data_IF_439582925433
#
_entry.id   IF_439582925433
#
_cell.length_a   1.000
_cell.length_b   1.000
_cell.length_c   1.000
_cell.angle_alpha   90.00
_cell.angle_beta   90.00
_cell.angle_gamma   90.00
#
_symmetry.space_group_name_H-M   'P 1'
#
loop_
_entity.id
_entity.type
_entity.pdbx_description
1 polymer ?
#
# COMPACT_ATOMS: atom_id res chain seq x y z
N UNK A 1 0.29 -35.36 -19.84
CA UNK A 1 -0.75 -34.62 -18.89
C UNK A 1 -1.03 -33.33 -18.80
N UNK A 2 -2.14 -32.45 -19.06
CA UNK A 2 -2.69 -31.20 -19.40
C UNK A 2 -2.73 -31.14 -17.34
N UNK A 3 -1.17 -31.01 -16.98
CA UNK A 3 -1.59 -30.68 -15.19
C UNK A 3 -3.12 -29.46 -14.86
N UNK A 4 -3.91 -29.87 -14.77
CA UNK A 4 -4.96 -28.85 -13.80
C UNK A 4 -4.67 -27.44 -13.79
N UNK A 5 -4.97 -26.63 -14.19
CA UNK A 5 -4.51 -24.91 -13.89
C UNK A 5 -4.23 -24.26 -12.85
N UNK A 6 -3.55 -23.99 -12.13
CA UNK A 6 -3.31 -23.31 -10.64
C UNK A 6 -3.62 -21.64 -10.98
N UNK A 7 -4.34 -21.57 -9.73
CA UNK A 7 -4.51 -20.15 -9.67
C UNK A 7 -4.25 -19.68 -8.25
N UNK A 8 -4.01 -18.82 -8.26
CA UNK A 8 -3.79 -17.97 -6.43
C UNK A 8 -4.88 -17.62 -5.62
N UNK A 9 -4.89 -17.68 -4.42
CA UNK A 9 -6.48 -16.53 -3.78
C UNK A 9 -4.99 -16.10 -3.06
N UNK A 10 -5.88 -14.84 -1.85
CA UNK A 10 -5.75 -14.56 -0.75
C UNK A 10 -5.91 -15.65 0.47
N UNK A 11 -5.06 -16.31 1.15
CA UNK A 11 -5.23 -17.02 2.40
C UNK A 11 -5.79 -15.83 3.69
N UNK A 12 -4.67 -14.70 3.56
CA UNK A 12 -5.11 -13.93 5.33
C UNK A 12 -4.04 -12.48 4.32
N UNK A 13 -4.60 -11.65 5.11
CA UNK A 13 -3.95 -9.99 5.02
C UNK A 13 -3.72 -9.33 6.36
N UNK A 14 -2.95 -8.46 6.13
CA UNK A 14 -2.96 -7.96 8.08
C UNK A 14 -2.14 -6.58 7.59
N UNK A 15 -2.76 -5.16 8.14
CA UNK A 15 -2.30 -4.10 8.45
C UNK A 15 -1.85 -3.83 9.39
N UNK A 16 -0.70 -3.74 9.81
CA UNK A 16 0.46 -3.20 11.40
C UNK A 16 0.48 -1.44 10.98
N UNK A 17 0.00 -0.58 12.42
CA UNK A 17 -0.12 0.70 12.48
C UNK A 17 0.79 0.73 13.88
N UNK A 18 2.01 1.29 13.90
CA UNK A 18 2.56 1.81 15.07
C UNK A 18 1.90 2.57 16.21
N UNK A 19 2.32 2.55 17.35
CA UNK A 19 1.07 3.18 18.90
C UNK A 19 0.89 4.49 18.68
N UNK A 20 2.31 4.73 18.35
CA UNK A 20 2.63 6.74 18.10
C UNK A 20 1.38 7.13 16.97
N UNK A 21 0.73 8.09 17.95
CA UNK A 21 0.19 8.96 16.78
C UNK A 21 0.36 10.26 17.40
N UNK A 22 0.50 10.86 16.10
CA UNK A 22 0.96 12.09 15.88
C UNK A 22 0.11 13.04 15.26
N UNK A 23 -0.72 14.21 15.97
CA UNK A 23 -1.93 15.36 15.10
C UNK A 23 -0.88 15.87 14.56
N UNK A 24 -1.84 16.24 13.18
CA UNK A 24 -1.36 17.24 12.33
C UNK A 24 -1.48 18.32 12.43
N UNK A 25 -2.65 18.73 13.76
CA UNK A 25 -1.82 20.35 14.18
C UNK A 25 -1.13 20.54 14.96
N UNK A 26 0.04 19.37 15.56
CA UNK A 26 1.31 19.48 16.08
C UNK A 26 2.22 19.54 15.15
N UNK A 27 2.40 19.06 14.02
CA UNK A 27 3.32 19.20 12.92
C UNK A 27 3.42 20.37 12.49
N UNK A 28 2.04 21.02 11.67
CA UNK A 28 2.18 22.14 10.88
C UNK A 28 2.05 23.24 11.54
N UNK A 29 2.66 23.83 12.82
CA UNK A 29 3.19 24.45 13.63
C UNK A 29 5.01 24.67 13.66
N UNK A 30 5.42 23.60 13.58
CA UNK A 30 6.69 23.10 13.87
C UNK A 30 7.80 23.30 11.99
N UNK A 31 7.10 23.84 11.12
CA UNK A 31 7.20 24.34 9.75
C UNK A 31 7.46 25.57 9.09
N UNK A 32 7.95 25.35 8.11
CA UNK A 32 7.73 26.43 6.97
C UNK A 32 6.20 27.14 6.49
N UNK A 33 5.21 25.87 7.11
CA UNK A 33 3.58 26.46 6.10
C UNK A 33 3.21 27.80 7.04
N UNK A 34 2.83 28.82 5.39
CA UNK A 34 1.78 30.14 6.31
C UNK A 34 0.95 29.72 7.10
N UNK A 35 0.89 30.46 8.48
CA UNK A 35 -0.41 30.38 9.00
C UNK A 35 -1.68 30.40 8.91
N UNK A 36 -1.71 30.52 7.60
CA UNK A 36 -2.86 30.63 7.08
C UNK A 36 -3.67 29.28 6.18
N UNK A 37 -2.71 28.35 6.00
CA UNK A 37 -2.47 27.06 5.67
C UNK A 37 -3.47 26.06 6.99
N UNK A 38 -4.06 25.99 6.65
CA UNK A 38 -4.78 24.55 7.80
C UNK A 38 -4.53 23.35 6.79
N UNK A 39 -3.60 22.79 6.98
CA UNK A 39 -3.12 21.37 6.20
C UNK A 39 -4.48 20.15 6.49
N UNK A 40 -4.81 20.15 7.47
CA UNK A 40 -5.87 19.51 7.98
C UNK A 40 -6.84 19.43 6.90
N UNK A 41 -8.04 21.04 7.10
CA UNK A 41 -8.67 21.10 6.34
C UNK A 41 -8.44 21.15 4.65
N UNK A 42 -7.36 20.90 4.52
CA UNK A 42 -7.05 20.80 3.03
C UNK A 42 -6.64 19.23 2.69
N UNK A 43 -6.70 18.66 3.19
CA UNK A 43 -6.32 16.74 2.95
C UNK A 43 -7.45 16.47 3.51
N UNK A 44 -7.86 16.76 5.00
CA UNK A 44 -8.73 15.74 5.82
C UNK A 44 -7.99 15.05 6.41
N UNK A 45 -6.36 15.11 6.44
CA UNK A 45 -5.75 14.51 7.34
C UNK A 45 -5.96 14.98 9.17
N UNK A 46 -6.48 13.95 10.16
CA UNK A 46 -6.06 14.47 11.62
C UNK A 46 -5.04 13.95 11.75
N UNK A 47 -4.09 13.16 11.47
CA UNK A 47 -3.37 12.33 12.42
C UNK A 47 -2.23 11.20 11.35
N UNK A 48 -1.39 11.22 11.91
CA UNK A 48 -0.52 9.81 11.07
C UNK A 48 0.08 9.14 12.06
N UNK A 49 0.67 7.51 11.78
CA UNK A 49 1.51 6.72 13.39
C UNK A 49 3.07 6.90 12.41
N UNK A 50 3.80 6.74 13.86
CA UNK A 50 5.39 7.13 13.87
C UNK A 50 5.74 5.94 14.31
N UNK A 51 6.54 5.34 13.81
CA UNK A 51 7.78 4.45 14.78
C UNK A 51 8.13 4.65 16.08
N UNK A 52 7.95 3.88 16.97
CA UNK A 52 8.70 4.23 18.31
C UNK A 52 10.23 4.06 18.42
N UNK A 53 10.88 4.40 18.78
CA UNK A 53 12.50 4.10 19.60
C UNK A 53 12.73 2.82 19.18
N UNK A 54 13.81 2.47 17.93
CA UNK A 54 14.00 1.40 17.69
C UNK A 54 13.41 0.62 17.10
N UNK A 55 12.09 0.81 16.99
CA UNK A 55 11.21 0.26 15.43
C UNK A 55 11.47 1.29 14.03
N UNK A 56 11.94 0.14 12.81
CA UNK A 56 12.04 0.17 11.78
C UNK A 56 11.12 -0.16 10.44
N UNK A 57 11.66 -0.13 9.41
CA UNK A 57 11.12 -0.78 8.08
C UNK A 57 10.86 -2.15 8.12
N UNK A 58 12.25 -3.06 9.16
CA UNK A 58 12.00 -4.50 9.23
C UNK A 58 11.07 -5.07 10.41
N UNK A 59 11.04 -3.85 10.90
CA UNK A 59 9.74 -4.10 12.18
C UNK A 59 8.51 -4.40 11.61
N UNK A 60 8.23 -2.99 11.36
CA UNK A 60 6.88 -2.83 10.39
C UNK A 60 6.51 -3.77 9.61
N UNK A 61 7.25 -4.10 8.86
CA UNK A 61 6.88 -5.61 7.85
C UNK A 61 6.73 -6.53 8.08
N UNK A 62 7.38 -7.15 9.48
CA UNK A 62 7.84 -8.27 10.20
C UNK A 62 6.66 -8.38 11.10
N UNK A 63 5.80 -7.90 11.65
CA UNK A 63 4.47 -7.29 12.47
C UNK A 63 3.59 -7.69 11.52
N UNK A 64 3.63 -6.75 10.32
CA UNK A 64 2.24 -7.37 9.49
C UNK A 64 2.26 -8.75 9.02
N UNK A 65 3.53 -9.39 8.79
CA UNK A 65 3.81 -10.74 8.38
C UNK A 65 3.42 -11.96 9.04
N UNK A 66 3.64 -11.33 10.41
CA UNK A 66 3.29 -12.19 11.83
C UNK A 66 1.75 -12.59 12.12
N UNK A 67 1.25 -11.27 11.68
CA UNK A 67 -0.13 -11.28 11.86
C UNK A 67 -1.17 -11.94 10.94
N UNK A 68 -0.40 -12.09 9.44
CA UNK A 68 -0.68 -12.68 8.33
C UNK A 68 -0.98 -13.75 8.37
N UNK A 69 0.24 -14.65 8.57
CA UNK A 69 0.56 -15.74 8.55
C UNK A 69 -0.22 -16.41 10.04
N UNK A 70 -0.49 -15.94 11.13
CA UNK A 70 -1.26 -16.57 12.13
C UNK A 70 -2.82 -16.76 11.69
N UNK A 71 -3.32 -15.30 10.46
CA UNK A 71 -4.73 -15.18 10.24
C UNK A 71 -4.71 -16.48 9.34
N UNK A 72 -3.92 -16.52 8.32
CA UNK A 72 -3.33 -17.66 7.43
C UNK A 72 -3.37 -19.06 8.04
N UNK A 73 -3.07 -19.36 9.58
CA UNK A 73 -2.77 -20.58 9.87
C UNK A 73 -1.39 -21.49 9.28
N UNK A 74 -0.70 -20.79 8.64
CA UNK A 74 0.57 -20.95 8.67
C UNK A 74 2.05 -20.74 9.47
N UNK A 75 2.58 -21.54 9.58
CA UNK A 75 3.94 -21.15 10.16
C UNK A 75 5.05 -20.70 8.70
N UNK A 76 6.57 -20.00 9.35
CA UNK A 76 7.50 -19.45 8.60
C UNK A 76 8.00 -20.83 7.82
N UNK A 77 8.01 -21.84 8.12
CA UNK A 77 8.38 -22.99 7.65
C UNK A 77 7.47 -23.52 6.38
N UNK A 78 6.62 -23.05 6.14
CA UNK A 78 5.18 -23.37 4.89
C UNK A 78 5.54 -22.14 3.79
N UNK A 79 6.56 -21.10 3.76
CA UNK A 79 6.57 -20.21 2.82
C UNK A 79 7.58 -20.79 2.06
N UNK A 80 7.24 -20.79 0.77
CA UNK A 80 7.92 -20.77 -0.44
C UNK A 80 8.55 -19.61 -1.11
N UNK A 81 8.33 -18.21 -0.85
CA UNK A 81 8.67 -17.40 -0.92
C UNK A 81 8.19 -15.85 -0.48
N UNK A 82 9.02 -14.99 -0.02
CA UNK A 82 9.01 -13.66 1.04
C UNK A 82 9.71 -12.75 -0.55
N UNK A 83 8.27 -12.14 -0.95
CA UNK A 83 8.50 -10.71 -1.58
C UNK A 83 8.30 -9.64 -0.69
N UNK A 84 9.75 -8.91 -1.00
CA UNK A 84 9.22 -7.63 0.36
C UNK A 84 9.10 -6.34 -0.71
N UNK A 85 8.02 -5.20 -0.97
CA UNK A 85 7.78 -4.28 -1.67
C UNK A 85 7.70 -2.97 -0.76
N UNK A 86 8.50 -3.08 -0.03
CA UNK A 86 8.97 -1.42 0.69
C UNK A 86 9.82 -0.17 0.12
N UNK A 87 8.95 0.22 -0.22
CA UNK A 87 9.74 1.93 -0.82
C UNK A 87 10.51 2.11 -0.15
N UNK A 88 10.32 2.65 1.32
CA UNK A 88 11.22 2.92 2.20
C UNK A 88 11.99 1.84 2.82
N UNK A 89 13.32 1.84 3.02
CA UNK A 89 14.11 0.98 2.94
C UNK A 89 14.80 0.97 4.43
N UNK A 90 14.33 1.61 5.28
CA UNK A 90 15.39 2.67 6.51
C UNK A 90 15.37 1.83 8.17
N UNK A 91 16.81 1.70 8.46
CA UNK A 91 17.07 0.77 10.13
C UNK A 91 16.39 1.92 10.96
N UNK A 92 16.70 1.83 11.85
CA UNK A 92 15.86 2.52 13.49
C UNK A 92 16.79 3.81 13.44
N UNK A 93 18.49 3.51 12.71
CA UNK A 93 19.15 4.79 12.70
C UNK A 93 19.00 6.03 11.23
N UNK A 94 17.59 5.44 10.86
CA UNK A 94 17.56 6.58 9.58
C UNK A 94 18.55 5.80 8.19
N UNK A 95 19.31 5.07 8.09
CA UNK A 95 20.37 4.46 6.92
C UNK A 95 19.50 4.09 6.47
N UNK A 96 20.03 4.22 4.81
CA UNK A 96 18.73 3.50 4.09
C UNK A 96 19.36 1.94 3.87
N UNK A 97 18.95 0.70 3.54
CA UNK A 97 19.52 -0.68 3.22
C UNK A 97 19.95 -0.42 2.06
N UNK A 98 20.65 -0.85 1.66
CA UNK A 98 20.63 -0.98 -0.03
C UNK A 98 20.91 -2.82 -0.32
N UNK A 99 22.17 -3.36 0.49
CA UNK A 99 22.52 -4.63 0.52
C UNK A 99 22.69 -4.85 1.73
N UNK A 100 22.40 -6.68 1.95
CA UNK A 100 21.60 -7.57 1.31
C UNK A 100 20.19 -6.52 0.52
N UNK A 101 19.28 -7.86 -0.18
CA UNK A 101 17.78 -7.73 -0.14
C UNK A 101 16.76 -7.21 0.95
N UNK A 102 16.46 -6.45 1.21
CA UNK A 102 15.36 -6.26 2.04
C UNK A 102 14.54 -7.05 2.89
N UNK A 103 14.17 -8.03 1.75
CA UNK A 103 13.40 -9.36 1.90
C UNK A 103 14.33 -10.77 2.84
N UNK A 104 15.81 -10.22 2.65
CA UNK A 104 16.64 -11.41 3.26
C UNK A 104 16.70 -11.13 4.85
N UNK A 105 16.74 -9.82 5.51
CA UNK A 105 16.44 -9.79 6.66
C UNK A 105 14.98 -10.25 7.35
N UNK A 106 13.74 -10.61 6.14
CA UNK A 106 12.71 -10.54 6.87
C UNK A 106 12.84 -12.17 7.09
N UNK A 107 13.09 -12.57 6.00
CA UNK A 107 13.44 -14.28 6.04
C UNK A 107 13.94 -14.74 6.80
N UNK A 108 15.21 -14.25 7.35
CA UNK A 108 16.19 -14.52 8.78
C UNK A 108 14.64 -14.21 10.09
N UNK A 109 15.00 -13.21 10.54
CA UNK A 109 13.78 -12.56 11.15
C UNK A 109 12.79 -13.55 11.55
N UNK A 110 12.06 -13.82 10.69
CA UNK A 110 10.76 -14.37 10.46
C UNK A 110 11.12 -16.01 10.77
N UNK A 111 12.14 -16.75 10.32
CA UNK A 111 12.55 -18.54 10.51
C UNK A 111 12.00 -18.92 8.79
N UNK A 112 11.79 -18.13 8.64
CA UNK A 112 11.69 -18.94 6.82
C UNK A 112 12.72 -18.97 6.30
N UNK A 113 13.72 -19.81 6.67
CA UNK A 113 15.14 -20.03 6.57
C UNK A 113 15.00 -20.80 4.77
N UNK A 114 13.82 -21.35 4.12
CA UNK A 114 14.02 -22.28 3.55
C UNK A 114 12.88 -21.70 2.25
N UNK A 115 12.61 -20.58 2.16
CA UNK A 115 11.91 -19.64 1.52
C UNK A 115 13.15 -18.93 0.18
N UNK A 116 12.71 -18.74 -0.69
CA UNK A 116 13.21 -17.89 -1.87
C UNK A 116 12.61 -16.33 -1.26
N UNK A 117 13.60 -15.52 -1.67
CA UNK A 117 13.45 -14.07 -1.27
C UNK A 117 13.97 -13.21 -2.24
N UNK A 118 13.07 -12.24 -2.59
CA UNK A 118 13.59 -10.75 -3.33
C UNK A 118 12.56 -9.41 -3.31
N UNK A 119 12.89 -8.78 -3.62
CA UNK A 119 12.48 -6.77 -2.93
C UNK A 119 12.44 -6.37 -4.77
N UNK A 120 10.83 -6.00 -4.81
CA UNK A 120 9.94 -5.84 -5.61
C UNK A 120 10.12 -3.89 -5.52
N UNK A 121 10.75 -3.33 -6.36
CA UNK A 121 10.21 -1.48 -6.71
C UNK A 121 9.34 -1.10 -7.51
N UNK A 122 8.01 -0.55 -7.17
CA UNK A 122 7.05 0.03 -8.12
C UNK A 122 6.39 1.21 -7.13
N UNK A 123 7.32 1.99 -6.37
CA UNK A 123 6.59 2.65 -5.36
C UNK A 123 5.39 2.66 -4.52
N UNK A 124 4.10 3.12 -4.49
CA UNK A 124 3.13 3.04 -3.89
C UNK A 124 2.10 1.83 -4.45
N UNK A 125 2.66 1.50 -5.54
CA UNK A 125 1.90 0.16 -6.35
C UNK A 125 2.64 -0.89 -6.38
N UNK A 126 4.03 -1.07 -5.46
CA UNK A 126 5.06 -1.78 -5.28
C UNK A 126 3.86 -3.28 -4.50
N UNK A 127 3.21 -2.95 -3.69
CA UNK A 127 1.90 -4.40 -3.31
C UNK A 127 1.33 -4.57 -3.70
N UNK A 128 0.50 -4.44 -5.21
CA UNK A 128 -0.41 -4.93 -5.78
C UNK A 128 0.94 -5.64 -7.06
N UNK A 129 1.67 -4.65 -7.50
CA UNK A 129 2.87 -5.38 -8.54
C UNK A 129 3.43 -6.40 -7.60
N UNK A 130 3.88 -6.64 -6.45
CA UNK A 130 4.20 -7.77 -5.32
C UNK A 130 3.69 -8.95 -5.47
N UNK A 131 2.16 -8.55 -5.32
CA UNK A 131 0.94 -9.70 -5.78
C UNK A 131 0.72 -10.01 -7.10
N UNK A 132 1.22 -9.49 -8.17
CA UNK A 132 1.37 -9.86 -9.20
C UNK A 132 2.38 -10.80 -9.67
N UNK A 133 3.11 -10.93 -9.08
CA UNK A 133 4.78 -11.80 -9.36
C UNK A 133 4.04 -12.88 -8.92
N UNK A 134 3.90 -12.77 -7.68
CA UNK A 134 3.20 -13.79 -6.27
C UNK A 134 2.41 -15.06 -7.07
N UNK A 135 0.92 -14.14 -7.81
CA UNK A 135 0.51 -14.81 -8.77
C UNK A 135 0.92 -15.64 -9.64
N UNK A 136 2.10 -15.37 -10.46
CA UNK A 136 3.01 -15.59 -11.60
C UNK A 136 3.67 -17.34 -10.98
N UNK A 137 4.50 -16.98 -9.34
CA UNK A 137 5.05 -17.94 -8.79
C UNK A 137 4.09 -18.97 -8.76
N UNK A 138 3.15 -19.15 -8.20
CA UNK A 138 2.04 -19.64 -8.15
C UNK A 138 1.35 -20.57 -9.50
N UNK A 139 0.79 -19.59 -10.57
CA UNK A 139 0.51 -20.21 -11.57
C UNK A 139 1.60 -21.42 -12.08
N UNK A 140 2.56 -20.81 -11.72
CA UNK A 140 3.74 -22.26 -12.90
C UNK A 140 3.74 -22.91 -11.83
N UNK A 141 3.89 -22.79 -10.57
CA UNK A 141 3.48 -24.63 -10.01
C UNK A 141 5.24 -24.33 -9.12
N UNK A 142 5.77 -22.71 -8.98
CA UNK A 142 7.32 -22.77 -8.46
C UNK A 142 7.32 -22.42 -6.71
N UNK A 143 6.00 -21.98 -6.63
CA UNK A 143 5.46 -21.96 -4.83
C UNK A 143 4.31 -22.00 -4.86
N UNK A 144 3.87 -22.80 -3.69
CA UNK A 144 2.51 -22.91 -2.98
C UNK A 144 2.14 -21.73 -2.18
N UNK A 145 3.25 -21.18 -1.16
CA UNK A 145 2.26 -20.50 -0.57
C UNK A 145 3.72 -19.05 -0.18
N UNK A 146 3.31 -18.14 -0.98
CA UNK A 146 3.67 -16.35 -0.72
C UNK A 146 3.45 -15.63 -0.11
N UNK A 147 4.42 -15.13 0.85
CA UNK A 147 4.12 -13.82 1.65
C UNK A 147 4.82 -12.68 1.08
N UNK A 148 3.96 -11.68 0.76
CA UNK A 148 3.91 -10.60 -0.02
C UNK A 148 4.05 -9.49 1.05
N UNK A 149 4.78 -8.89 1.46
CA UNK A 149 5.22 -8.27 2.95
C UNK A 149 5.77 -6.42 2.41
N UNK A 150 5.75 -5.38 3.14
CA UNK A 150 6.36 -4.24 3.47
C UNK A 150 6.14 -3.46 4.22
N UNK A 151 7.38 -2.77 4.98
CA UNK A 151 7.24 -1.84 6.24
C UNK A 151 7.56 -0.25 5.90
N UNK A 152 6.69 0.75 5.56
CA UNK A 152 7.09 1.87 5.03
C UNK A 152 7.26 2.66 6.99
N UNK A 153 8.69 3.07 6.49
CA UNK A 153 8.90 3.82 7.52
C UNK A 153 9.86 5.24 6.94
N UNK A 154 8.04 6.05 6.69
CA UNK A 154 8.25 7.53 6.38
C UNK A 154 8.20 8.61 6.45
N UNK A 155 7.86 8.68 8.03
CA UNK A 155 8.19 9.67 8.79
C UNK A 155 8.99 10.75 8.73
N UNK A 156 10.93 10.14 8.90
CA UNK A 156 11.49 11.00 8.35
C UNK A 156 11.55 11.82 6.85
N UNK A 157 10.82 11.80 6.28
CA UNK A 157 9.92 12.25 5.07
C UNK A 157 9.56 13.85 5.13
N UNK A 158 8.38 13.87 6.34
CA UNK A 158 8.30 14.42 7.21
C UNK A 158 8.79 15.86 8.17
N UNK A 159 10.03 15.05 8.75
CA UNK A 159 10.86 15.93 9.39
C UNK A 159 11.70 16.71 8.33
N UNK A 160 11.68 16.09 7.46
CA UNK A 160 12.98 16.87 6.40
C UNK A 160 12.23 18.37 5.46
N UNK A 161 10.95 17.45 5.13
CA UNK A 161 10.20 18.78 4.92
C UNK A 161 9.72 20.10 5.89
N UNK A 162 9.91 19.57 6.82
CA UNK A 162 9.21 20.94 8.09
C UNK A 162 10.83 21.65 7.62
N UNK A 163 11.59 21.43 7.19
CA UNK A 163 12.86 22.62 7.71
C UNK A 163 13.04 23.09 6.31
N UNK A 164 11.46 22.61 5.21
CA UNK A 164 12.22 23.75 4.33
C UNK A 164 10.77 24.92 4.21
N UNK A 165 11.06 26.00 3.62
CA UNK A 165 10.37 27.04 3.89
C UNK A 165 9.18 26.71 2.44
N UNK A 166 8.14 26.46 2.78
CA UNK A 166 6.65 26.55 1.92
C UNK A 166 7.05 27.77 0.42
N UNK A 167 7.61 28.69 0.50
CA UNK A 167 7.30 29.56 -0.29
C UNK A 167 8.84 28.87 -1.54
N UNK A 168 9.71 28.66 -0.50
CA UNK A 168 10.96 27.88 -1.08
C UNK A 168 10.75 26.80 -2.26
N UNK A 169 9.85 26.10 -1.30
CA UNK A 169 9.99 24.38 -1.93
C UNK A 169 8.44 24.27 -1.71
N UNK A 170 7.07 24.81 -2.56
CA UNK A 170 5.89 23.68 -2.13
C UNK A 170 5.78 22.63 -2.79
N UNK A 171 6.64 21.99 -3.32
CA UNK A 171 6.26 20.61 -3.80
C UNK A 171 6.76 19.63 -2.12
N UNK A 172 6.92 20.27 -1.60
CA UNK A 172 7.30 19.30 -0.15
C UNK A 172 6.47 19.51 0.89
N UNK A 173 5.44 20.11 0.65
CA UNK A 173 3.60 20.01 1.32
C UNK A 173 3.50 18.79 1.32
N UNK A 174 2.96 18.15 0.26
CA UNK A 174 2.56 16.88 0.61
C UNK A 174 3.27 15.69 1.33
N UNK A 175 4.81 15.96 1.78
CA UNK A 175 5.55 15.05 2.35
C UNK A 175 4.86 14.82 3.60
N UNK A 176 3.71 15.89 4.14
CA UNK A 176 3.39 16.14 5.70
C UNK A 176 2.48 15.04 5.39
N UNK A 177 1.73 14.64 4.69
CA UNK A 177 0.47 14.07 4.31
C UNK A 177 1.00 11.89 4.67
N UNK A 178 2.41 11.56 4.63
CA UNK A 178 2.92 10.55 4.83
C UNK A 178 2.83 9.93 6.14
N UNK A 179 2.81 8.53 6.87
CA UNK A 179 2.40 7.94 7.91
C UNK A 179 3.30 6.73 8.04
N UNK A 180 3.80 6.04 9.09
CA UNK A 180 4.34 4.66 9.06
C UNK A 180 3.36 4.15 8.55
N UNK A 181 3.55 2.33 8.24
CA UNK A 181 2.84 1.31 8.87
C UNK A 181 3.81 0.16 8.06
N UNK A 182 3.00 -1.01 8.29
CA UNK A 182 3.08 -2.21 7.64
C UNK A 182 2.34 -2.77 6.98
N UNK A 183 2.70 -4.17 6.39
CA UNK A 183 1.51 -4.12 5.20
C UNK A 183 1.92 -5.55 4.58
N UNK A 184 0.99 -6.64 5.13
CA UNK A 184 1.50 -8.17 4.56
C UNK A 184 -0.11 -8.93 3.47
N UNK A 185 0.03 -9.68 2.81
CA UNK A 185 -0.75 -10.48 2.11
C UNK A 185 -0.16 -12.17 2.11
N UNK A 186 -0.90 -12.94 2.41
CA UNK A 186 -0.38 -14.02 2.96
C UNK A 186 -1.16 -14.98 1.10
N UNK A 187 -0.54 -15.58 0.25
CA UNK A 187 -1.39 -16.39 -1.29
C UNK A 187 -1.04 -17.28 -0.95
N UNK A 188 -1.86 -18.46 -1.31
CA UNK A 188 -1.97 -19.64 -1.80
C UNK A 188 -2.42 -20.30 -2.91
N UNK A 189 -2.46 -21.63 -3.70
CA UNK A 189 -3.10 -22.35 -4.42
C UNK A 189 -4.37 -21.96 -4.46
N UNK A 190 -5.06 -21.96 -5.58
CA UNK A 190 -6.59 -22.16 -5.44
C UNK A 190 -6.71 -23.15 -6.75
N UNK A 191 -8.13 -23.74 -6.97
CA UNK A 191 -8.79 -24.32 -8.48
C UNK A 191 -10.20 -23.38 -8.69
N UNK A 192 -9.68 -22.40 -8.31
CA UNK A 192 -10.92 -21.46 -9.05
C UNK A 192 -9.97 -19.93 -9.10
N UNK A 193 -10.18 -19.92 -10.56
CA UNK A 193 -9.59 -18.69 -10.72
C UNK A 193 -10.18 -17.46 -11.13
N UNK A 194 -11.41 -17.09 -10.27
CA UNK A 194 -11.57 -16.10 -9.90
C UNK A 194 -10.89 -15.57 -8.04
N UNK A 195 -10.51 -16.14 -7.35
CA UNK A 195 -10.22 -16.06 -5.93
C UNK A 195 -9.14 -14.56 -6.32
N UNK A 196 -8.20 -14.63 -6.84
CA UNK A 196 -7.33 -13.40 -7.09
C UNK A 196 -6.89 -13.07 -9.05
N UNK A 197 -7.55 -12.13 -9.57
CA UNK A 197 -6.98 -11.16 -10.48
C UNK A 197 -6.55 -9.93 -10.82
N UNK A 198 -5.68 -9.63 -11.99
CA UNK A 198 -5.11 -8.57 -11.82
C UNK A 198 -5.90 -7.49 -13.32
N UNK A 199 -6.42 -6.14 -13.15
CA UNK A 199 -5.61 -5.84 -14.12
C UNK A 199 -4.69 -5.54 -15.47
N UNK A 200 -4.50 -5.08 -16.29
CA UNK A 200 -3.77 -4.12 -16.90
C UNK A 200 -2.95 -3.57 -16.12
N UNK A 201 -1.18 -3.29 -16.38
CA UNK A 201 -1.09 -2.52 -15.95
C UNK A 201 -0.78 -1.39 -16.57
N UNK A 202 -1.13 0.22 -16.14
CA UNK A 202 -0.92 1.22 -17.10
C UNK A 202 0.57 1.60 -16.57
N UNK A 203 1.17 2.28 -17.47
CA UNK A 203 2.44 3.29 -17.27
C UNK A 203 2.28 4.60 -17.98
N UNK A 204 2.15 5.21 -17.54
CA UNK A 204 2.37 7.17 -17.78
C UNK A 204 3.61 7.91 -17.16
N UNK A 205 5.00 7.26 -17.82
CA UNK A 205 6.00 7.58 -18.01
C UNK A 205 6.25 8.97 -17.84
N UNK A 206 5.81 9.59 -18.52
CA UNK A 206 5.49 11.28 -19.32
C UNK A 206 5.61 12.01 -17.51
N UNK A 207 5.00 11.34 -16.41
CA UNK A 207 4.74 11.63 -15.24
C UNK A 207 5.74 11.64 -13.99
N UNK A 208 6.92 10.82 -14.35
CA UNK A 208 7.98 10.37 -13.79
C UNK A 208 8.47 11.25 -12.85
N UNK A 209 8.76 12.75 -13.39
CA UNK A 209 9.11 13.57 -12.29
C UNK A 209 8.05 14.28 -11.49
N UNK A 210 6.73 13.82 -11.41
CA UNK A 210 5.32 14.41 -10.46
C UNK A 210 5.95 13.79 -9.11
N UNK A 211 6.07 13.01 -8.59
CA UNK A 211 6.49 12.35 -7.41
C UNK A 211 7.98 11.34 -7.51
N UNK A 212 8.88 12.39 -6.55
CA UNK A 212 10.23 11.83 -6.81
C UNK A 212 10.80 12.22 -5.60
N UNK A 213 11.18 10.78 -4.84
CA UNK A 213 11.81 10.63 -3.26
C UNK A 213 13.04 10.51 -3.32
N UNK A 214 14.18 10.93 -2.77
CA UNK A 214 15.93 10.76 -2.64
C UNK A 214 16.36 11.04 -1.05
N UNK A 215 17.55 10.43 -1.55
CA UNK A 215 18.25 10.31 -0.02
C UNK A 215 19.11 10.77 -0.55
N UNK A 216 20.16 11.71 -0.20
CA UNK A 216 21.78 12.14 -0.80
C UNK A 216 22.56 11.70 0.90
N UNK A 217 23.52 11.30 0.02
CA UNK A 217 24.75 11.27 0.84
C UNK A 217 24.65 12.09 1.75
N UNK A 218 24.99 11.70 3.35
CA UNK A 218 24.97 13.20 4.26
C UNK A 218 23.58 14.01 4.74
N UNK A 219 23.02 13.60 4.36
CA UNK A 219 21.52 14.58 4.29
C UNK A 219 20.73 13.54 5.32
N UNK A 220 20.36 14.28 6.67
CA UNK A 220 19.93 13.55 7.69
C UNK A 220 18.70 12.79 7.61
N UNK A 221 18.06 12.23 6.04
CA UNK A 221 16.97 11.61 5.78
C UNK A 221 16.63 11.47 4.04
N UNK A 222 15.68 10.95 3.57
CA UNK A 222 15.08 11.06 2.11
C UNK A 222 14.07 12.28 2.23
N UNK A 223 14.24 13.07 0.77
CA UNK A 223 13.24 14.33 0.78
C UNK A 223 12.19 13.96 -0.61
N UNK A 224 11.24 13.99 -0.18
CA UNK A 224 10.19 13.87 -1.34
C UNK A 224 9.58 15.62 -2.23
N UNK A 225 9.47 15.59 -3.43
CA UNK A 225 9.04 16.66 -3.69
C UNK A 225 8.03 15.96 -5.19
N UNK A 226 6.60 16.63 -4.49
CA UNK A 226 5.36 16.03 -5.30
C UNK A 226 4.81 17.30 -6.03
N UNK A 227 4.59 17.47 -7.16
CA UNK A 227 3.65 18.21 -8.06
C UNK A 227 2.27 18.06 -7.61
N UNK A 228 1.49 18.03 -6.33
CA UNK A 228 0.55 17.26 -6.06
C UNK A 228 -0.86 17.70 -7.04
N UNK A 229 -0.98 19.02 -6.94
CA UNK A 229 -2.23 19.44 -8.25
C UNK A 229 -2.03 18.22 -9.15
N UNK A 230 -0.83 18.73 -9.99
CA UNK A 230 -0.90 17.97 -10.95
C UNK A 230 -0.74 16.33 -11.25
N UNK A 231 -0.08 15.93 -10.42
CA UNK A 231 -0.65 14.54 -9.99
C UNK A 231 -1.83 14.16 -9.48
N UNK A 232 -2.31 14.67 -8.45
CA UNK A 232 -3.73 14.32 -9.32
C UNK A 232 -4.75 14.86 -9.95
N UNK A 233 -4.54 15.70 -10.84
CA UNK A 233 -5.00 15.68 -12.07
C UNK A 233 -4.72 14.57 -13.27
N UNK A 234 -3.40 14.20 -13.58
CA UNK A 234 -3.45 13.32 -14.07
C UNK A 234 -3.94 11.84 -13.85
N UNK A 235 -4.01 11.27 -12.67
CA UNK A 235 -4.61 9.95 -11.41
C UNK A 235 -6.09 10.01 -12.11
N UNK A 236 -6.63 11.81 -11.91
CA UNK A 236 -8.09 11.48 -11.98
C UNK A 236 -8.89 11.52 -13.52
N UNK A 237 -7.54 11.76 -14.14
CA UNK A 237 -7.79 11.38 -15.83
C UNK A 237 -8.28 10.26 -16.57
N UNK A 238 -7.57 9.03 -15.88
CA UNK A 238 -7.39 7.33 -15.55
C UNK A 238 -8.00 7.01 -15.03
N UNK A 239 -8.94 7.62 -13.64
CA UNK A 239 -9.67 7.11 -13.01
C UNK A 239 -11.41 5.92 -13.75
N UNK A 240 -11.70 6.54 -14.47
CA UNK A 240 -12.94 5.88 -15.37
C UNK A 240 -12.48 4.85 -16.14
N UNK A 241 -11.64 5.38 -17.29
CA UNK A 241 -10.83 4.40 -18.35
C UNK A 241 -10.23 3.28 -17.18
N UNK A 242 -9.83 3.48 -16.27
CA UNK A 242 -9.02 2.05 -15.29
C UNK A 242 -9.95 1.43 -15.05
N UNK A 243 -10.96 1.85 -14.46
CA UNK A 243 -12.57 0.91 -13.85
C UNK A 243 -12.59 0.33 -15.48
N UNK A 244 -13.46 0.95 -16.46
CA UNK A 244 -13.88 0.77 -17.70
C UNK A 244 -13.03 -0.88 -18.10
N UNK A 245 -11.73 -0.69 -18.08
CA UNK A 245 -10.77 -1.35 -18.87
C UNK A 245 -10.67 -2.88 -17.63
N UNK A 246 -10.74 -2.86 -16.50
CA UNK A 246 -10.71 -3.49 -15.42
C UNK A 246 -11.85 -4.50 -15.65
N UNK A 247 -13.01 -3.73 -15.82
CA UNK A 247 -14.09 -4.07 -15.23
C UNK A 247 -14.40 -5.10 -16.93
N UNK A 248 -14.36 -4.44 -17.75
CA UNK A 248 -14.48 -5.36 -19.31
C UNK A 248 -13.38 -6.64 -19.29
N UNK A 249 -11.99 -6.56 -18.52
CA UNK A 249 -10.85 -7.61 -18.76
C UNK A 249 -11.63 -8.61 -17.78
N UNK A 250 -12.08 -8.37 -16.82
CA UNK A 250 -12.21 -9.32 -15.37
C UNK A 250 -13.46 -9.69 -15.69
N UNK A 251 -14.39 -9.60 -16.65
CA UNK A 251 -15.67 -9.79 -16.76
C UNK A 251 -16.91 -9.39 -15.52
N UNK A 252 -16.10 -8.53 -14.76
CA UNK A 252 -17.05 -7.65 -13.28
C UNK A 252 -17.83 -6.92 -13.55
N UNK A 253 -19.24 -6.74 -13.10
CA UNK A 253 -20.52 -5.87 -13.20
C UNK A 253 -19.58 -5.08 -11.68
N UNK A 254 -19.90 -3.70 -12.03
CA UNK A 254 -19.81 -2.53 -10.85
C UNK A 254 -20.47 -3.05 -9.81
N UNK A 255 -21.82 -3.14 -9.82
CA UNK A 255 -23.14 -3.75 -8.70
C UNK A 255 -22.09 -4.77 -7.84
N UNK A 256 -21.53 -6.12 -8.53
CA UNK A 256 -20.36 -7.21 -7.74
C UNK A 256 -19.98 -6.75 -6.71
N UNK A 257 -19.57 -5.14 -6.84
CA UNK A 257 -18.05 -4.70 -6.16
C UNK A 257 -18.51 -4.83 -4.93
N UNK A 258 -18.36 -5.43 -3.52
CA UNK A 258 -18.68 -4.66 -2.51
C UNK A 258 -17.83 -3.83 -1.70
N UNK A 259 -16.27 -3.74 -1.89
CA UNK A 259 -15.63 -3.36 -1.22
C UNK A 259 -14.71 -2.47 -2.77
N UNK A 260 -14.20 -1.01 -2.18
CA UNK A 260 -13.28 -0.44 -3.01
C UNK A 260 -11.92 0.02 -2.26
N UNK A 261 -11.07 0.05 -2.34
CA UNK A 261 -10.00 0.30 -1.58
C UNK A 261 -8.71 0.96 -2.81
N UNK A 262 -8.93 2.46 -2.74
CA UNK A 262 -7.77 3.16 -3.46
C UNK A 262 -6.77 3.52 -2.30
N UNK A 263 -5.77 4.10 -3.45
CA UNK A 263 -4.46 4.47 -2.61
C UNK A 263 -4.79 5.20 -1.55
N UNK A 264 -4.93 5.66 -0.44
CA UNK A 264 -4.94 6.48 0.62
C UNK A 264 -3.84 7.94 0.70
N UNK A 265 -4.09 8.88 -0.11
CA UNK A 265 -2.94 10.04 -0.75
C UNK A 265 -4.01 10.94 0.37
N UNK A 266 -4.81 10.95 0.82
CA UNK A 266 -6.14 12.24 1.75
C UNK A 266 -7.51 12.39 1.34
N UNK A 267 -8.55 12.39 2.11
CA UNK A 267 -9.90 12.16 2.16
C UNK A 267 -10.46 13.56 0.98
N UNK A 268 -9.86 14.18 0.56
CA UNK A 268 -10.21 14.56 -0.18
C UNK A 268 -10.33 14.48 -1.39
N UNK A 269 -9.28 13.94 -2.09
CA UNK A 269 -8.96 13.46 -3.38
C UNK A 269 -9.48 11.83 -3.33
N UNK A 270 -9.92 11.31 -1.95
CA UNK A 270 -10.71 9.36 -2.59
C UNK A 270 -12.08 10.24 -2.47
N UNK A 271 -12.86 11.38 -1.76
CA UNK A 271 -14.29 11.34 -1.82
C UNK A 271 -14.50 11.66 -3.29
N UNK A 272 -13.45 12.81 -4.14
CA UNK A 272 -13.64 13.50 -5.52
C UNK A 272 -13.42 12.09 -6.45
N UNK A 273 -12.54 11.15 -5.86
CA UNK A 273 -12.57 10.24 -6.65
C UNK A 273 -13.72 8.84 -6.82
N UNK A 274 -14.77 9.24 -5.61
CA UNK A 274 -15.63 7.94 -5.22
C UNK A 274 -16.61 8.95 -6.05
N UNK A 275 -16.75 10.21 -5.73
CA UNK A 275 -18.14 10.98 -6.80
C UNK A 275 -17.89 10.90 -8.44
N UNK A 276 -16.64 10.63 -8.47
CA UNK A 276 -16.66 10.66 -10.61
C UNK A 276 -17.01 9.66 -10.31
N UNK A 277 -17.03 8.32 -9.65
CA UNK A 277 -17.17 6.93 -9.92
C UNK A 277 -18.62 6.48 -10.02
N UNK A 278 -19.53 7.11 -9.05
CA UNK A 278 -20.46 7.22 -8.48
C UNK A 278 -21.33 8.05 -9.90
N UNK A 279 -20.79 8.77 -10.46
CA UNK A 279 -21.63 9.32 -11.69
C UNK A 279 -21.44 8.00 -12.79
N UNK A 280 -20.00 7.89 -12.81
CA UNK A 280 -20.11 7.05 -14.03
C UNK A 280 -20.59 5.83 -14.21
N UNK A 281 -20.99 5.23 -13.12
CA UNK A 281 -21.19 3.47 -12.95
C UNK A 281 -22.27 3.54 -11.98
N UNK A 282 -22.48 4.40 -11.30
CA UNK A 282 -23.57 3.99 -9.95
C UNK A 282 -22.59 3.87 -8.49
N UNK A 283 -23.60 3.94 -7.44
CA UNK A 283 -23.12 4.13 -6.02
C UNK A 283 -22.69 2.68 -6.01
N UNK A 284 -21.42 2.73 -5.56
CA UNK A 284 -20.37 1.71 -4.36
C UNK A 284 -21.17 1.14 -3.04
N UNK A 285 -20.80 -0.18 -3.17
CA UNK A 285 -21.61 -0.80 -1.74
C UNK A 285 -20.58 -0.11 -0.58
N UNK A 286 -19.17 -0.40 -0.30
CA UNK A 286 -18.49 0.26 0.35
C UNK A 286 -17.08 1.07 -0.11
N UNK A 287 -17.11 1.78 0.39
CA UNK A 287 -15.46 2.66 -0.37
C UNK A 287 -14.67 3.34 0.70
N UNK A 288 -13.53 2.49 1.01
CA UNK A 288 -13.00 2.75 2.76
C UNK A 288 -12.10 3.83 2.41
N UNK A 289 -12.02 5.08 3.13
CA UNK A 289 -10.66 5.85 4.49
C UNK A 289 -10.25 5.09 5.41
N UNK A 290 -9.17 5.60 5.41
CA UNK A 290 -8.78 5.81 6.43
C UNK A 290 -7.37 6.39 6.80
N UNK A 291 -7.44 7.59 6.04
CA UNK A 291 -5.83 7.90 5.34
C UNK A 291 -5.80 9.46 6.55
N UNK A 292 -7.09 9.43 6.74
CA UNK A 292 -7.28 10.67 7.94
C UNK A 292 -7.02 10.51 8.99
N UNK A 293 -6.83 9.18 9.97
CA UNK A 293 -5.95 8.69 10.84
C UNK A 293 -4.77 8.48 10.62
N UNK A 294 -4.01 7.14 9.44
CA UNK A 294 -3.37 6.97 9.30
C UNK A 294 -2.40 7.76 8.72
N UNK A 295 -2.71 8.51 7.93
CA UNK A 295 -1.17 8.79 6.74
C UNK A 295 -1.61 8.36 5.79
N UNK A 296 -0.71 9.06 4.72
CA UNK A 296 -0.40 7.97 3.68
C UNK A 296 0.47 7.22 3.53
N UNK A 297 0.32 5.34 3.95
CA UNK A 297 1.47 4.47 4.24
C UNK A 297 2.12 3.68 3.18
N UNK A 298 2.49 4.76 1.84
CA UNK A 298 2.67 4.31 0.90
C UNK A 298 2.46 3.05 0.09
N UNK A 299 3.14 2.10 -0.19
CA UNK A 299 2.69 0.91 -0.56
C UNK A 299 2.33 0.11 0.45
N UNK A 300 2.03 -0.03 2.07
CA UNK A 300 1.30 -0.35 2.42
C UNK A 300 -0.31 -0.01 2.68
N UNK A 301 -0.59 0.82 1.85
CA UNK A 301 -1.71 1.62 2.19
C UNK A 301 -3.06 0.90 2.02
N UNK A 302 -3.39 -0.27 1.52
CA UNK A 302 -4.31 -1.16 0.98
C UNK A 302 -4.24 -2.02 2.00
N UNK A 303 -3.35 -2.46 2.53
CA UNK A 303 -3.06 -3.58 3.39
C UNK A 303 -3.75 -2.97 4.85
N UNK A 304 -3.29 -1.69 5.05
CA UNK A 304 -3.73 -0.44 6.11
C UNK A 304 -4.82 -0.52 6.49
N UNK A 305 -5.26 -0.07 5.28
CA UNK A 305 -7.02 0.06 5.23
C UNK A 305 -8.21 -1.00 5.26
N UNK A 306 -7.07 -2.39 4.68
CA UNK A 306 -8.19 -3.37 4.99
C UNK A 306 -8.40 -3.66 6.01
N UNK A 307 -6.83 -3.70 7.25
CA UNK A 307 -7.02 -3.89 8.25
C UNK A 307 -8.31 -2.79 9.02
N UNK A 308 -8.15 -1.29 8.60
CA UNK A 308 -8.98 -0.47 9.89
C UNK A 308 -10.11 -0.63 9.56
N UNK A 309 -10.95 -1.92 7.99
CA UNK A 309 -11.90 -2.05 7.81
C UNK A 309 -12.51 -3.65 8.99
N UNK A 310 -11.29 -4.34 9.05
CA UNK A 310 -11.37 -5.73 9.48
C UNK A 310 -12.30 -5.02 11.33
N UNK A 311 -11.22 -3.91 11.82
CA UNK A 311 -11.59 -3.53 13.08
C UNK A 311 -13.06 -2.74 13.26
N UNK A 312 -13.21 -2.83 11.73
CA UNK A 312 -15.20 -1.56 11.59
C UNK A 312 -15.81 -2.77 11.27
N UNK A 313 -15.17 -4.53 11.25
CA UNK A 313 -16.20 -5.59 11.19
C UNK A 313 -16.94 -4.67 9.63
N UNK A 314 -15.92 -4.85 8.47
CA UNK A 314 -16.56 -4.04 7.42
C UNK A 314 -16.95 -5.66 6.33
N UNK A 315 -15.94 -6.32 6.76
CA UNK A 315 -15.65 -7.62 6.05
C UNK A 315 -16.14 -8.67 6.09
N UNK A 316 -17.04 -9.20 4.98
CA UNK A 316 -17.22 -10.81 5.08
C UNK A 316 -17.06 -11.72 4.00
N UNK A 317 -16.61 -13.14 4.62
CA UNK A 317 -16.14 -13.96 3.81
C UNK A 317 -17.22 -14.32 1.97
N UNK A 318 -16.70 -14.23 1.18
CA UNK A 318 -16.94 -13.90 -0.25
C UNK A 318 -17.16 -13.31 -0.84
N UNK A 319 -17.16 -12.03 0.15
CA UNK A 319 -17.36 -10.31 -0.89
C UNK A 319 -15.92 -10.37 -1.43
N UNK A 320 -16.37 -9.33 -2.65
CA UNK A 320 -15.84 -8.60 -3.68
C UNK A 320 -14.54 -7.46 -3.76
N UNK A 321 -13.71 -7.49 -3.33
CA UNK A 321 -12.46 -6.40 -3.32
C UNK A 321 -12.17 -6.39 -4.29
N UNK A 322 -11.78 -4.63 -4.90
CA UNK A 322 -11.40 -3.86 -6.04
C UNK A 322 -10.31 -3.12 -5.21
N UNK A 323 -8.92 -3.64 -5.18
CA UNK A 323 -7.65 -2.87 -4.71
C UNK A 323 -7.45 -1.66 -6.01
N UNK A 324 -7.32 -0.16 -5.86
CA UNK A 324 -6.87 0.05 -7.01
C UNK A 324 -5.50 0.95 -6.64
N UNK A 325 -4.51 1.11 -6.91
CA UNK A 325 -3.48 1.66 -6.86
C UNK A 325 -3.12 2.33 -7.10
N UNK A 326 -1.95 3.65 -7.29
CA UNK A 326 -1.44 4.79 -7.70
C UNK A 326 0.02 5.07 -7.48
N UNK A 327 1.04 4.42 -8.13
CA UNK A 327 2.45 4.76 -7.81
C UNK A 327 3.01 5.84 -8.67
N UNK A 328 4.30 5.99 -7.93
CA UNK A 328 5.14 7.11 -8.66
C UNK A 328 5.62 6.85 -10.01
N UNK A 329 5.54 7.43 -10.65
CA UNK A 329 5.96 7.23 -12.17
C UNK A 329 5.41 7.77 -13.64
N UNK A 330 4.05 7.96 -13.48
CA UNK A 330 2.72 7.50 -13.09
C UNK A 330 2.46 5.91 -13.11
N UNK A 331 2.21 5.20 -12.36
CA UNK A 331 2.09 3.69 -12.48
C UNK A 331 0.65 3.52 -11.91
N UNK A 332 -0.34 2.62 -12.86
CA UNK A 332 -1.58 2.27 -12.14
C UNK A 332 -2.10 0.93 -12.11
N UNK A 333 -2.12 0.14 -10.94
CA UNK A 333 -2.45 -1.13 -10.66
C UNK A 333 -3.58 -1.42 -9.98
N UNK A 334 -4.63 -2.72 -10.85
CA UNK A 334 -5.72 -2.90 -10.04
C UNK A 334 -5.27 -4.75 -9.40
N UNK A 335 -6.25 -4.68 -8.59
CA UNK A 335 -6.23 -6.36 -8.09
C UNK A 335 -7.59 -6.22 -7.81
N UNK A 336 -8.12 -7.87 -8.15
CA UNK A 336 -9.21 -7.84 -7.38
C UNK A 336 -9.13 -9.64 -7.10
N UNK A 337 -9.90 -9.28 -5.70
CA UNK A 337 -9.71 -10.85 -5.08
C UNK A 337 -10.89 -10.84 -3.78
N UNK A 338 -11.07 -12.35 -3.60
CA UNK A 338 -12.30 -12.21 -2.73
C UNK A 338 -12.02 -12.69 -0.74
N UNK A 339 -12.67 -11.91 -0.48
CA UNK A 339 -11.89 -11.92 1.21
C UNK A 339 -12.03 -13.72 1.47
N UNK A 340 -11.51 -14.16 2.09
CA UNK A 340 -11.21 -15.54 2.46
C UNK A 340 -12.26 -15.71 3.78
N UNK A 341 -12.48 -17.25 3.19
CA UNK A 341 -13.63 -17.61 4.60
C UNK A 341 -13.16 -17.37 5.94
N UNK A 342 -11.82 -17.20 6.43
CA UNK A 342 -11.64 -16.83 7.62
C UNK A 342 -11.50 -16.22 8.45
N UNK A 343 -12.25 -14.99 7.35
CA UNK A 343 -12.01 -13.14 7.77
C UNK A 343 -12.69 -12.74 9.31
N UNK A 344 -13.75 -13.57 9.51
CA UNK A 344 -14.72 -13.39 10.64
C UNK A 344 -14.33 -14.22 12.03
N UNK A 345 -13.23 -14.95 11.78
CA UNK A 345 -12.11 -15.51 13.22
C UNK A 345 -10.94 -14.31 13.11
N UNK A 346 -10.22 -13.88 12.95
CA UNK A 346 -9.03 -12.99 12.63
C UNK A 346 -9.31 -12.32 14.14
#
# INVERSE_FOLDING_TARGET
>A
MVGDSLYSQVLSFAGFLPKKVVYTKDIAPLGSLPRKIDFERLTGIKSHREVSDGQDSIELAYEASIMALKRGNLGPEDIDLVINCSVSKLDSERNQILEPSFASFLVERLGAINADHFDVSNACSGMITALKVADMYIKTGMAKHVLVTSGEYTSPVIYEAQKVSFWLNPNAVPSLSVGDGGGAYLLGVSSDPKMLRFGEPQTLAQYDSYCVADAAIGAPGPKMRTRGKALHKAAMKQLIPSFQRVLKLLELDWSEIDHIITHQTSVKVIERGNDIAVDAFGQCKCYHICVDETGNTASTTHAVALEKGLEENHFNAGEDVLLHSYGSGLSIFIAHFIIPQGVNSW
#
